data_IF_226441443777
#
_entry.id   IF_226441443777
#
_cell.length_a   1.000
_cell.length_b   1.000
_cell.length_c   1.000
_cell.angle_alpha   90.00
_cell.angle_beta   90.00
_cell.angle_gamma   90.00
#
_symmetry.space_group_name_H-M   'P 1'
#
loop_
_entity.id
_entity.type
_entity.pdbx_description
1 polymer ?
#
# COMPACT_ATOMS: atom_id res chain seq x y z
N UNK A 1 -6.14 -39.73 13.42
CA UNK A 1 -6.82 -39.93 11.90
C UNK A 1 -6.39 -37.92 11.93
N UNK A 2 -5.28 -38.53 10.89
CA UNK A 2 -4.47 -36.81 10.93
C UNK A 2 -4.38 -37.12 9.23
N UNK A 3 -5.29 -36.10 8.70
CA UNK A 3 -4.57 -36.07 7.29
C UNK A 3 -3.25 -35.61 6.63
N UNK A 4 -2.43 -36.83 6.52
CA UNK A 4 -1.28 -36.32 5.64
C UNK A 4 -1.31 -35.61 3.82
N UNK A 5 -0.76 -34.43 4.23
CA UNK A 5 -0.47 -33.20 3.05
C UNK A 5 -0.03 -34.28 1.73
N UNK A 6 -1.02 -34.96 0.81
CA UNK A 6 -0.21 -35.65 -0.35
C UNK A 6 0.37 -34.81 -1.33
N UNK A 7 1.58 -34.25 -1.55
CA UNK A 7 2.14 -33.63 -2.40
C UNK A 7 2.36 -34.24 -4.25
N UNK A 8 1.22 -35.17 -4.21
CA UNK A 8 1.50 -35.90 -5.54
C UNK A 8 0.90 -35.37 -6.67
N UNK A 9 0.66 -34.19 -7.04
CA UNK A 9 -0.02 -33.72 -8.64
C UNK A 9 1.83 -32.66 -8.89
N UNK A 10 3.11 -32.80 -8.16
CA UNK A 10 3.89 -32.16 -9.20
C UNK A 10 5.23 -33.03 -9.76
N UNK A 11 5.76 -32.39 -10.75
CA UNK A 11 6.84 -33.17 -11.35
C UNK A 11 7.99 -33.72 -10.62
N UNK A 12 8.85 -34.65 -10.83
CA UNK A 12 9.54 -34.98 -9.86
C UNK A 12 10.84 -33.65 -9.70
N UNK A 13 10.94 -33.15 -10.47
CA UNK A 13 11.75 -31.96 -11.14
C UNK A 13 11.28 -30.49 -10.28
N UNK A 14 10.13 -30.18 -10.25
CA UNK A 14 9.17 -29.38 -9.89
C UNK A 14 9.40 -29.58 -8.07
N UNK A 15 9.69 -30.87 -7.56
CA UNK A 15 9.51 -31.10 -6.15
C UNK A 15 11.10 -31.22 -6.09
N UNK A 16 11.85 -31.40 -6.63
CA UNK A 16 13.66 -31.24 -6.02
C UNK A 16 13.85 -29.49 -6.27
N UNK A 17 13.22 -29.04 -7.32
CA UNK A 17 13.38 -27.79 -6.95
C UNK A 17 12.95 -26.63 -6.25
N UNK A 18 11.41 -27.08 -5.44
CA UNK A 18 10.68 -26.50 -4.30
C UNK A 18 11.76 -26.90 -3.24
N UNK A 19 12.51 -28.63 -2.93
CA UNK A 19 12.93 -28.90 -1.88
C UNK A 19 14.23 -28.11 -1.58
N UNK A 20 14.99 -27.41 -3.12
CA UNK A 20 16.22 -26.96 -2.84
C UNK A 20 15.65 -25.55 -2.39
N UNK A 21 14.88 -24.78 -2.74
CA UNK A 21 14.56 -23.73 -2.25
C UNK A 21 14.06 -23.79 -1.17
N UNK A 22 13.32 -24.81 -0.50
CA UNK A 22 13.11 -24.65 1.10
C UNK A 22 14.38 -24.46 1.92
N UNK A 23 15.74 -25.24 1.43
CA UNK A 23 16.67 -25.63 1.91
C UNK A 23 17.40 -24.73 2.27
N UNK A 24 17.06 -23.30 0.93
CA UNK A 24 17.95 -22.12 1.66
C UNK A 24 17.02 -20.94 2.64
N UNK A 25 17.49 -21.74 3.55
CA UNK A 25 16.85 -20.64 4.71
C UNK A 25 16.63 -19.13 4.71
N UNK A 26 17.78 -18.32 3.69
CA UNK A 26 17.63 -16.71 3.83
C UNK A 26 16.83 -16.70 2.36
N UNK A 27 16.86 -17.45 1.46
CA UNK A 27 15.77 -17.00 0.29
C UNK A 27 14.59 -17.25 0.79
N UNK A 28 13.78 -18.50 1.43
CA UNK A 28 12.85 -19.01 2.22
C UNK A 28 12.14 -17.85 2.97
N UNK A 29 13.10 -17.28 4.02
CA UNK A 29 12.34 -16.13 5.06
C UNK A 29 12.21 -14.42 4.34
N UNK A 30 13.50 -14.89 3.19
CA UNK A 30 13.08 -13.43 2.45
C UNK A 30 11.90 -13.44 1.70
N UNK A 31 11.39 -14.09 0.96
CA UNK A 31 10.34 -14.59 0.63
C UNK A 31 8.90 -14.34 1.11
N UNK A 32 9.20 -14.34 2.64
CA UNK A 32 7.88 -14.67 3.42
C UNK A 32 8.22 -13.26 3.89
N UNK A 33 9.40 -12.67 4.16
CA UNK A 33 9.45 -11.19 4.86
C UNK A 33 8.59 -10.15 3.48
N UNK A 34 8.74 -10.38 1.77
CA UNK A 34 8.92 -9.78 0.93
C UNK A 34 7.52 -10.01 0.77
N UNK A 35 6.50 -10.85 0.81
CA UNK A 35 5.13 -11.07 0.88
C UNK A 35 4.30 -10.65 1.59
N UNK A 36 5.02 -10.43 2.70
CA UNK A 36 4.26 -9.87 3.83
C UNK A 36 4.55 -8.46 3.49
N UNK A 37 5.77 -7.76 3.25
CA UNK A 37 5.58 -6.05 2.92
C UNK A 37 4.73 -5.91 2.11
N UNK A 38 4.93 -6.60 0.73
CA UNK A 38 4.27 -6.45 -0.46
C UNK A 38 2.60 -6.89 0.21
N UNK A 39 2.07 -8.14 0.47
CA UNK A 39 0.52 -7.54 1.09
C UNK A 39 0.45 -6.56 1.97
N UNK A 40 1.33 -6.16 2.65
CA UNK A 40 0.80 -4.63 3.44
C UNK A 40 1.05 -3.57 2.51
N UNK A 41 1.33 -3.50 1.80
CA UNK A 41 1.89 -2.08 0.37
C UNK A 41 0.61 -2.21 0.05
N UNK A 42 0.22 -3.29 -0.62
CA UNK A 42 -1.39 -3.26 -1.48
C UNK A 42 -2.49 -2.91 -0.36
N UNK A 43 -2.60 -3.02 0.74
CA UNK A 43 -3.36 -1.98 1.76
C UNK A 43 -3.16 -0.52 2.02
N UNK A 44 -1.82 0.04 1.54
CA UNK A 44 -1.44 1.27 1.89
C UNK A 44 -2.34 2.28 1.94
N UNK A 45 -3.40 2.56 1.84
CA UNK A 45 -4.58 3.90 2.04
C UNK A 45 -5.34 3.09 3.72
N UNK A 46 -5.02 2.03 3.95
CA UNK A 46 -5.52 1.81 5.48
C UNK A 46 -4.65 1.82 6.85
N UNK A 47 -3.01 2.22 6.15
CA UNK A 47 -1.78 1.82 6.69
C UNK A 47 -1.50 3.85 7.14
N UNK A 48 -1.38 4.17 6.11
CA UNK A 48 -0.74 5.51 5.81
C UNK A 48 -2.02 6.57 5.16
N UNK A 49 -2.74 7.12 5.61
CA UNK A 49 -3.43 8.36 4.43
C UNK A 49 -3.66 9.45 5.74
N UNK A 50 -4.03 10.43 4.70
CA UNK A 50 -4.84 11.89 5.45
C UNK A 50 -6.14 11.87 5.66
N UNK A 51 -6.49 10.52 5.15
CA UNK A 51 -8.33 10.41 5.59
C UNK A 51 -8.15 9.65 6.78
N UNK A 52 -9.58 9.55 7.68
CA UNK A 52 -9.58 9.02 8.90
C UNK A 52 -10.02 7.33 7.93
N UNK A 53 -10.34 6.35 8.36
CA UNK A 53 -11.11 5.32 8.04
C UNK A 53 -12.42 5.17 8.28
N UNK A 54 -12.68 5.23 9.17
CA UNK A 54 -14.18 5.62 9.79
C UNK A 54 -14.31 7.08 10.53
N UNK A 55 -15.48 7.65 10.26
CA UNK A 55 -16.13 8.77 11.17
C UNK A 55 -17.62 8.53 11.28
N UNK A 56 -18.02 8.56 12.89
CA UNK A 56 -18.85 8.64 13.00
C UNK A 56 -19.65 10.11 13.72
N UNK A 57 -20.56 10.36 12.51
CA UNK A 57 -21.13 11.63 12.93
C UNK A 57 -22.26 11.78 13.34
N UNK A 58 -23.06 11.96 14.19
CA UNK A 58 -24.85 12.04 14.59
C UNK A 58 -24.84 10.57 14.59
N UNK A 59 -25.86 10.04 13.76
CA UNK A 59 -25.93 8.68 13.38
C UNK A 59 -25.93 7.65 12.45
N UNK A 60 -24.69 8.38 11.41
CA UNK A 60 -24.58 7.65 10.30
C UNK A 60 -22.98 7.50 10.64
N UNK A 61 -22.70 6.77 9.90
CA UNK A 61 -21.12 6.02 9.60
C UNK A 61 -20.76 6.61 8.31
N UNK A 62 -19.73 7.33 7.81
CA UNK A 62 -18.98 7.45 7.00
C UNK A 62 -17.34 7.11 6.85
N UNK A 63 -16.91 6.31 5.54
CA UNK A 63 -16.07 6.00 5.35
C UNK A 63 -14.99 6.44 4.58
N UNK A 64 -13.72 7.73 4.94
CA UNK A 64 -13.52 8.89 4.09
C UNK A 64 -12.19 7.87 3.12
N UNK A 65 -11.82 6.82 3.84
CA UNK A 65 -10.96 6.17 3.35
C UNK A 65 -11.12 5.66 1.69
N UNK A 66 -12.53 5.32 1.64
CA UNK A 66 -12.85 4.72 0.51
C UNK A 66 -14.16 6.23 -0.85
N UNK A 67 -14.21 6.83 0.25
CA UNK A 67 -15.26 7.95 -0.86
C UNK A 67 -14.92 9.47 0.55
N UNK A 68 -14.82 10.28 -0.91
CA UNK A 68 -14.66 11.73 -0.19
C UNK A 68 -16.02 12.33 -0.67
N UNK A 69 -15.92 12.74 0.98
CA UNK A 69 -17.10 13.50 1.02
C UNK A 69 -17.06 15.01 1.57
N UNK A 70 -18.11 16.18 1.07
CA UNK A 70 -17.94 17.44 1.32
C UNK A 70 -17.95 17.85 2.92
N UNK A 71 -17.57 18.97 3.00
CA UNK A 71 -17.54 19.90 4.47
C UNK A 71 -18.99 19.88 4.83
N UNK A 72 -19.77 20.14 3.70
CA UNK A 72 -21.28 20.62 4.29
C UNK A 72 -21.87 19.09 4.72
N UNK A 73 -21.36 18.07 4.88
CA UNK A 73 -21.98 16.75 5.40
C UNK A 73 -21.73 16.97 7.06
N UNK A 74 -20.72 17.87 7.10
CA UNK A 74 -20.49 17.89 8.59
C UNK A 74 -20.33 19.32 9.04
N UNK A 75 -21.77 19.29 8.96
CA UNK A 75 -21.85 20.90 9.16
C UNK A 75 -20.81 22.12 8.65
N UNK A 76 -20.09 22.16 8.19
CA UNK A 76 -18.81 23.14 7.33
C UNK A 76 -19.84 23.75 6.60
N UNK A 77 -18.66 24.91 6.20
CA UNK A 77 -19.20 25.92 5.59
C UNK A 77 -19.37 26.29 3.79
N UNK A 78 -18.38 25.47 3.29
CA UNK A 78 -17.72 25.45 1.89
C UNK A 78 -18.41 24.00 0.65
N UNK A 79 -18.61 24.27 -0.29
CA UNK A 79 -18.55 22.69 -0.80
C UNK A 79 -17.15 22.09 -1.29
N UNK A 80 -16.34 22.37 -0.46
CA UNK A 80 -15.16 21.27 -0.84
C UNK A 80 -15.08 20.46 -0.24
N UNK A 81 -14.55 19.44 -0.34
CA UNK A 81 -13.52 17.57 0.29
C UNK A 81 -13.22 18.76 1.61
N UNK A 82 -13.78 17.67 2.41
CA UNK A 82 -13.60 17.57 4.08
C UNK A 82 -11.82 17.03 4.41
N UNK A 83 -11.08 18.12 4.98
CA UNK A 83 -10.11 18.16 5.89
C UNK A 83 -9.90 17.53 7.20
N UNK A 84 -10.57 16.37 6.90
CA UNK A 84 -9.97 16.17 8.78
C UNK A 84 -9.09 16.24 9.66
N UNK A 85 -8.02 16.60 9.15
CA UNK A 85 -6.86 16.96 9.54
C UNK A 85 -7.04 18.12 10.32
N UNK A 86 -7.81 19.25 9.71
CA UNK A 86 -8.42 20.82 10.36
C UNK A 86 -9.62 20.92 11.54
N UNK A 87 -8.06 21.36 12.76
CA UNK A 87 -9.00 21.28 13.87
C UNK A 87 -10.67 21.63 13.66
N UNK A 88 -10.82 22.56 12.82
CA UNK A 88 -12.28 23.34 12.74
C UNK A 88 -13.29 21.98 12.61
N UNK A 89 -13.31 20.84 11.76
CA UNK A 89 -13.82 19.91 10.91
C UNK A 89 -13.67 18.52 11.90
N UNK A 90 -12.77 18.62 12.84
CA UNK A 90 -12.73 18.09 14.31
C UNK A 90 -13.41 18.52 15.07
N UNK A 91 -13.60 19.64 15.73
CA UNK A 91 -14.30 19.65 16.70
C UNK A 91 -15.50 19.57 16.06
N UNK A 92 -15.98 20.64 14.64
CA UNK A 92 -17.50 19.90 14.21
C UNK A 92 -18.05 18.70 14.70
N UNK A 93 -17.49 17.43 14.36
CA UNK A 93 -17.81 16.07 13.62
C UNK A 93 -17.60 15.69 16.00
N UNK A 94 -17.10 16.40 16.73
CA UNK A 94 -16.76 16.23 18.07
C UNK A 94 -18.17 16.67 18.55
N UNK A 95 -18.11 17.99 18.62
CA UNK A 95 -19.48 18.84 18.80
C UNK A 95 -20.77 17.94 19.02
N UNK A 96 -20.97 17.05 18.12
CA UNK A 96 -22.49 16.25 17.55
C UNK A 96 -22.06 14.83 18.33
N UNK A 97 -21.08 15.40 19.28
CA UNK A 97 -20.46 13.68 19.66
C UNK A 97 -20.51 12.61 18.83
N UNK A 98 -19.60 12.83 17.66
CA UNK A 98 -19.14 11.84 16.51
C UNK A 98 -17.44 11.72 17.05
N UNK A 99 -17.10 10.77 16.25
CA UNK A 99 -15.65 10.19 16.45
C UNK A 99 -14.96 9.59 15.44
N UNK A 100 -13.58 9.84 15.59
CA UNK A 100 -12.77 9.61 13.96
C UNK A 100 -11.58 8.37 14.36
N UNK A 101 -11.46 7.56 13.21
CA UNK A 101 -10.70 6.36 13.61
C UNK A 101 -9.66 6.39 12.75
N UNK A 102 -8.29 6.99 13.09
CA UNK A 102 -7.37 7.18 12.33
C UNK A 102 -6.39 6.36 11.73
N UNK A 103 -5.82 5.97 10.35
CA UNK A 103 -4.70 4.95 10.11
C UNK A 103 -3.56 5.42 11.07
N UNK A 104 -2.73 4.30 11.25
CA UNK A 104 -1.56 4.55 11.79
C UNK A 104 -0.68 5.33 11.29
N UNK A 105 -0.93 5.82 10.60
CA UNK A 105 0.34 6.89 9.63
C UNK A 105 -0.78 8.08 9.26
N UNK A 106 -0.99 8.86 9.60
CA UNK A 106 -2.20 9.98 9.48
C UNK A 106 -1.51 10.97 7.89
N UNK A 107 -0.61 10.75 7.33
CA UNK A 107 -0.30 11.11 5.92
C UNK A 107 -0.40 10.10 4.77
N UNK A 108 -0.59 10.89 3.30
CA UNK A 108 -0.42 9.99 2.49
C UNK A 108 0.55 10.25 1.94
N UNK A 109 0.68 9.33 0.34
CA UNK A 109 2.36 9.60 -0.12
C UNK A 109 2.70 11.39 -0.85
N UNK A 110 0.98 11.88 -1.19
CA UNK A 110 1.16 13.44 -1.39
C UNK A 110 1.03 14.64 -0.25
N UNK A 111 0.19 14.16 0.87
CA UNK A 111 0.30 15.35 2.29
C UNK A 111 1.42 15.60 2.82
N UNK A 112 1.19 17.25 2.08
CA UNK A 112 2.50 17.84 2.65
C UNK A 112 2.31 18.70 4.07
N UNK A 113 3.28 17.99 5.08
CA UNK A 113 2.98 18.49 6.44
C UNK A 113 3.98 20.08 6.97
N UNK A 114 2.62 20.83 7.00
CA UNK A 114 2.55 22.47 7.34
C UNK A 114 3.03 22.42 8.73
N UNK A 115 3.11 21.91 9.68
CA UNK A 115 3.33 21.92 11.09
C UNK A 115 4.58 21.40 11.69
N UNK A 116 5.53 21.60 10.66
CA UNK A 116 7.34 20.99 10.67
C UNK A 116 7.62 21.90 11.59
N UNK A 117 8.60 21.60 13.10
CA UNK A 117 9.20 22.91 13.68
C UNK A 117 10.19 23.11 13.18
N UNK A 118 11.24 22.87 11.89
CA UNK A 118 12.17 22.81 11.14
C UNK A 118 11.73 22.97 9.86
N UNK A 119 12.73 24.05 8.85
CA UNK A 119 12.31 23.42 7.47
C UNK A 119 12.60 22.26 6.92
N UNK A 120 11.65 22.34 5.46
CA UNK A 120 11.93 20.59 5.00
C UNK A 120 13.07 20.69 4.43
N UNK A 121 13.85 19.11 4.50
CA UNK A 121 13.76 18.72 4.80
C UNK A 121 13.60 18.28 6.38
N UNK A 122 12.92 18.04 7.35
CA UNK A 122 12.62 17.74 8.78
C UNK A 122 13.34 16.31 9.22
N UNK A 123 14.33 16.68 10.18
CA UNK A 123 14.48 15.27 10.69
C UNK A 123 13.27 14.15 11.44
N UNK A 124 13.15 12.52 11.06
CA UNK A 124 12.74 11.90 12.63
C UNK A 124 12.08 12.72 13.37
N UNK A 125 10.54 12.55 13.59
CA UNK A 125 9.92 12.84 14.41
C UNK A 125 8.82 11.79 14.69
N UNK A 126 7.46 12.20 15.51
CA UNK A 126 6.58 10.89 16.09
C UNK A 126 5.72 10.91 14.83
N UNK A 127 5.63 12.37 14.25
CA UNK A 127 4.64 12.48 13.51
C UNK A 127 4.75 11.91 12.30
N UNK A 128 6.53 12.58 12.04
CA UNK A 128 6.99 11.56 10.51
C UNK A 128 8.13 10.76 10.87
N UNK A 129 7.65 9.28 11.15
CA UNK A 129 8.69 8.51 11.62
C UNK A 129 10.12 8.53 10.62
N UNK A 130 10.23 8.80 10.00
CA UNK A 130 11.64 8.94 8.62
C UNK A 130 11.78 10.12 8.65
N UNK A 131 10.91 11.03 9.08
CA UNK A 131 11.37 12.68 8.66
C UNK A 131 10.51 12.93 7.20
N UNK A 132 10.92 14.35 7.11
CA UNK A 132 10.14 14.74 5.72
C UNK A 132 10.85 14.71 4.31
N UNK A 133 10.74 14.79 3.12
CA UNK A 133 11.16 15.21 1.88
C UNK A 133 11.40 16.44 1.99
N UNK A 134 12.21 16.65 0.69
CA UNK A 134 12.19 18.49 0.77
C UNK A 134 11.19 19.04 0.62
N UNK A 135 9.89 18.57 -0.01
CA UNK A 135 8.74 19.20 0.05
C UNK A 135 7.71 18.94 1.76
N UNK A 136 8.30 18.87 2.22
CA UNK A 136 7.71 18.30 3.96
C UNK A 136 6.75 17.16 3.65
N UNK A 137 6.81 16.36 3.21
CA UNK A 137 6.00 15.07 2.79
C UNK A 137 6.48 14.12 3.54
N UNK A 138 5.53 13.10 4.20
CA UNK A 138 6.31 12.42 4.82
C UNK A 138 6.76 10.97 4.38
N UNK A 139 7.70 10.55 4.71
CA UNK A 139 8.97 9.70 4.32
C UNK A 139 8.43 8.15 4.00
N UNK A 140 8.04 7.94 5.55
CA UNK A 140 7.66 6.65 5.38
C UNK A 140 6.43 5.64 4.83
N UNK A 141 5.21 6.74 4.74
CA UNK A 141 4.12 7.03 3.42
C UNK A 141 4.73 6.53 2.34
N UNK A 142 5.62 7.76 2.07
CA UNK A 142 6.11 7.72 0.62
C UNK A 142 6.85 6.31 0.26
N UNK A 143 7.44 5.53 1.13
CA UNK A 143 8.18 4.27 1.21
C UNK A 143 7.16 3.14 0.81
N UNK A 144 6.00 3.19 1.47
CA UNK A 144 5.06 2.05 1.46
C UNK A 144 4.41 2.02 0.17
N UNK A 145 3.74 3.59 -0.24
CA UNK A 145 3.47 3.62 -1.44
C UNK A 145 4.41 3.47 -3.02
N UNK A 146 5.30 4.12 -2.10
CA UNK A 146 7.01 3.84 -3.69
C UNK A 146 6.70 1.89 -4.08
N UNK A 147 7.20 1.29 -2.53
CA UNK A 147 7.58 -0.38 -2.81
C UNK A 147 6.04 -0.93 -3.50
N UNK A 148 4.96 -0.75 -3.39
CA UNK A 148 3.68 -0.79 -3.43
C UNK A 148 4.06 -1.20 -5.42
N UNK A 149 4.13 0.52 -5.89
CA UNK A 149 4.27 0.99 -7.27
C UNK A 149 5.50 0.05 -8.16
N UNK A 150 6.60 0.18 -7.27
CA UNK A 150 7.71 -0.40 -7.66
C UNK A 150 7.46 -2.05 -8.04
N UNK A 151 6.92 -3.09 -6.74
CA UNK A 151 6.56 -4.07 -7.17
C UNK A 151 5.33 -4.61 -8.08
N UNK A 152 4.62 -3.79 -8.41
CA UNK A 152 3.54 -4.30 -9.23
C UNK A 152 3.69 -3.84 -10.40
N UNK A 153 4.52 -2.75 -10.84
CA UNK A 153 5.25 -2.60 -11.96
C UNK A 153 6.38 -3.40 -12.35
N UNK A 154 7.67 -3.93 -11.77
CA UNK A 154 8.39 -5.27 -12.10
C UNK A 154 7.28 -6.72 -12.47
N UNK A 155 5.92 -6.75 -11.87
CA UNK A 155 5.53 -8.04 -12.07
C UNK A 155 4.56 -7.78 -13.15
N UNK A 156 4.03 -6.91 -13.55
CA UNK A 156 3.66 -6.70 -14.66
C UNK A 156 4.38 -6.51 -15.93
N UNK A 157 5.23 -5.69 -15.65
CA UNK A 157 6.97 -5.93 -16.95
C UNK A 157 7.17 -7.37 -17.21
N UNK A 158 7.68 -8.01 -16.13
CA UNK A 158 7.68 -9.56 -16.69
C UNK A 158 7.14 -10.36 -16.71
N UNK A 159 5.85 -10.05 -16.60
CA UNK A 159 4.86 -11.01 -17.14
C UNK A 159 4.49 -10.32 -19.04
N UNK A 160 4.56 -9.16 -19.07
CA UNK A 160 4.34 -8.57 -20.55
C UNK A 160 5.15 -9.05 -20.83
N UNK A 161 6.49 -8.71 -20.82
CA UNK A 161 7.58 -9.30 -21.35
C UNK A 161 7.92 -10.65 -21.86
N UNK A 162 7.61 -11.37 -20.67
CA UNK A 162 7.61 -13.02 -20.99
C UNK A 162 6.63 -13.48 -22.05
N UNK A 163 5.24 -13.17 -21.76
CA UNK A 163 4.59 -13.11 -22.94
C UNK A 163 4.81 -12.59 -24.73
N UNK A 164 5.07 -11.76 -24.79
CA UNK A 164 6.03 -11.26 -26.05
C UNK A 164 7.39 -11.70 -26.47
N UNK A 165 8.07 -12.05 -25.05
CA UNK A 165 9.49 -13.05 -25.77
C UNK A 165 9.13 -14.66 -25.96
N UNK A 166 8.10 -15.23 -25.47
CA UNK A 166 7.64 -16.25 -26.34
C UNK A 166 7.59 -16.36 -26.96
N UNK A 167 5.77 -15.70 -27.54
CA UNK A 167 5.44 -15.51 -28.44
C UNK A 167 6.21 -14.97 -29.81
N UNK A 168 7.61 -14.37 -29.79
CA UNK A 168 8.29 -13.61 -30.29
C UNK A 168 9.49 -14.87 -30.81
N UNK A 169 9.83 -15.67 -29.93
CA UNK A 169 10.53 -17.12 -29.80
C UNK A 169 10.18 -17.98 -30.34
N UNK A 170 8.58 -18.06 -30.18
CA UNK A 170 7.61 -19.11 -30.91
C UNK A 170 7.55 -18.97 -32.16
N UNK A 171 7.68 -17.70 -33.01
CA UNK A 171 7.24 -17.59 -34.00
C UNK A 171 8.49 -17.91 -34.95
N UNK A 172 9.70 -17.04 -34.38
CA UNK A 172 10.78 -17.22 -34.65
C UNK A 172 11.25 -19.02 -34.96
N UNK A 173 11.05 -19.97 -33.98
CA UNK A 173 11.25 -21.31 -33.40
C UNK A 173 10.41 -22.10 -34.80
N UNK A 174 8.98 -21.74 -35.05
CA UNK A 174 8.37 -22.20 -36.56
C UNK A 174 9.01 -21.82 -38.14
N UNK A 175 9.48 -20.69 -38.00
CA UNK A 175 9.80 -20.25 -39.44
C UNK A 175 11.49 -20.70 -39.32
N UNK A 176 12.64 -20.21 -38.09
CA UNK A 176 13.37 -20.39 -38.62
C UNK A 176 14.07 -22.18 -38.29
N UNK A 177 13.58 -23.23 -38.05
CA UNK A 177 13.65 -24.29 -38.02
C UNK A 177 13.99 -25.36 -39.35
N UNK A 178 13.79 -24.28 -40.83
CA UNK A 178 14.33 -24.49 -42.03
C UNK A 178 15.75 -24.27 -42.45
N UNK A 179 16.03 -25.67 -42.03
CA UNK A 179 17.82 -25.80 -42.36
C UNK A 179 17.39 -27.16 -42.98
#
# INVERSE_FOLDING_TARGET
>A
MLKQFNPKKMSPINQRRLQNFRNNRRGYWALWLFLALFLFSLFAEFIANDKPLLVRYENSFYYPVVVDYSELVFDGEFDTFADYKDPYIQELITDKQGWILWPPIRFSYRTINQDLPVPAPSPPSSDNLLGTDDQGRDVLARVIYGFRVSVLFAITLTLISSVIGVAAGAVQGYYGGKV
#
